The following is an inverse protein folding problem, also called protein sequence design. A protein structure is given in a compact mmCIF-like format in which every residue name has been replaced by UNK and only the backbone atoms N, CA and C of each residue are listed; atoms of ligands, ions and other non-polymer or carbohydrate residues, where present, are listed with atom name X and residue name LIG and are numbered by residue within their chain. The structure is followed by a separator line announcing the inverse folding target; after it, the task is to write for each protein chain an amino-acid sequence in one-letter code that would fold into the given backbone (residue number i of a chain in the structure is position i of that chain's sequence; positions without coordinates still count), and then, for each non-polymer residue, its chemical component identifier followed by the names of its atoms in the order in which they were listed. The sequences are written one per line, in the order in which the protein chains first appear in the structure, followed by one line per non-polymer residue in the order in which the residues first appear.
data_IF_413671208417
#
_entry.id   IF_413671208417
#
_cell.length_a   1.000
_cell.length_b   1.000
_cell.length_c   1.000
_cell.angle_alpha   90.00
_cell.angle_beta   90.00
_cell.angle_gamma   90.00
#
_symmetry.space_group_name_H-M   'P 1'
#
loop_
_entity.id
_entity.type
_entity.pdbx_description
1 polymer ?
#
# COMPACT_ATOMS: atom_id res chain seq x y z
N UNK A 1 -1.32 8.20 33.18
CA UNK A 1 0.47 8.14 32.17
C UNK A 1 -0.26 8.24 30.79
N UNK A 2 -0.89 8.74 29.95
CA UNK A 2 -1.18 8.22 28.98
C UNK A 2 0.15 7.96 27.78
N UNK A 3 0.60 7.39 27.54
CA UNK A 3 1.95 7.17 26.51
C UNK A 3 1.39 7.88 25.48
N UNK A 4 2.89 9.59 25.05
CA UNK A 4 2.73 10.25 24.32
C UNK A 4 2.57 9.57 22.67
N UNK A 5 2.81 8.49 22.54
CA UNK A 5 3.15 7.66 21.14
C UNK A 5 1.66 7.33 20.83
N UNK A 6 1.04 6.65 22.09
CA UNK A 6 -0.57 6.72 22.06
C UNK A 6 -1.36 7.80 21.57
N UNK A 7 -1.20 8.81 21.94
CA UNK A 7 -1.59 9.84 21.66
C UNK A 7 -1.85 10.36 20.42
N UNK A 8 -0.14 10.50 19.62
CA UNK A 8 0.23 10.49 18.14
C UNK A 8 -0.53 9.28 17.79
N UNK A 9 -0.21 8.13 17.95
CA UNK A 9 -1.02 7.35 16.81
C UNK A 9 -2.38 7.48 16.77
N UNK A 10 -3.50 7.78 18.06
CA UNK A 10 -4.47 7.90 17.72
C UNK A 10 -5.18 9.71 16.62
N UNK A 11 -3.98 10.38 16.79
CA UNK A 11 -4.51 11.10 15.70
C UNK A 11 -4.23 11.28 14.66
N UNK A 12 -3.54 10.68 14.35
CA UNK A 12 -2.76 9.96 13.11
C UNK A 12 -3.96 9.22 12.47
N UNK A 13 -4.26 7.69 13.10
CA UNK A 13 -5.03 7.05 12.41
C UNK A 13 -6.81 7.49 12.63
N UNK A 14 -6.68 8.91 13.01
CA UNK A 14 -8.26 9.45 12.39
C UNK A 14 -7.76 10.44 11.60
N UNK A 15 -6.55 10.93 11.41
CA UNK A 15 -6.57 11.42 9.69
C UNK A 15 -6.35 10.76 8.75
N UNK A 16 -6.14 9.28 8.44
CA UNK A 16 -5.36 8.85 7.91
C UNK A 16 -7.44 8.69 7.21
N UNK A 17 -8.31 8.32 8.54
CA UNK A 17 -9.83 7.44 8.59
C UNK A 17 -10.37 8.70 7.55
N UNK A 18 -10.09 10.04 7.43
CA UNK A 18 -10.66 10.82 6.88
C UNK A 18 -10.18 11.41 5.32
N UNK A 19 -9.38 10.15 4.85
CA UNK A 19 -9.00 10.47 3.43
C UNK A 19 -9.09 8.94 3.45
N UNK A 20 -10.16 8.50 2.86
CA UNK A 20 -10.65 7.07 2.56
C UNK A 20 -10.35 7.19 0.93
N UNK A 21 -10.39 7.87 -0.25
CA UNK A 21 -9.98 8.29 -1.01
C UNK A 21 -8.48 7.28 -1.46
N UNK A 22 -8.04 8.01 -0.72
CA UNK A 22 -6.58 7.33 -0.29
C UNK A 22 -6.05 6.18 -0.48
N UNK A 23 -6.69 5.49 0.89
CA UNK A 23 -6.60 4.22 1.25
C UNK A 23 -7.48 3.28 0.00
N UNK A 24 -8.65 3.52 -0.84
CA UNK A 24 -8.85 3.00 -1.88
C UNK A 24 -8.08 3.04 -2.54
N UNK A 25 -7.72 4.14 -3.26
CA UNK A 25 -6.57 3.88 -4.29
C UNK A 25 -5.13 3.44 -3.84
N UNK A 26 -4.77 3.30 -2.97
CA UNK A 26 -3.64 2.39 -2.72
C UNK A 26 -3.60 1.24 -2.66
N UNK A 27 -4.98 0.97 -1.85
CA UNK A 27 -5.18 -1.13 -2.05
C UNK A 27 -5.68 -1.04 -3.74
N UNK A 28 -6.43 -0.56 -4.00
CA UNK A 28 -7.18 -0.98 -5.79
C UNK A 28 -5.86 -0.83 -6.56
N UNK A 29 -4.68 -0.42 -6.88
CA UNK A 29 -3.91 0.01 -8.15
C UNK A 29 -3.18 -1.31 -7.95
N UNK A 30 -2.45 -2.10 -6.35
CA UNK A 30 -2.00 -3.30 -6.62
C UNK A 30 -2.91 -4.37 -7.11
N UNK A 31 -3.97 -4.34 -6.89
CA UNK A 31 -5.16 -5.53 -7.47
C UNK A 31 -4.95 -5.10 -9.00
N UNK A 32 -5.47 -4.03 -9.43
CA UNK A 32 -5.70 -3.66 -10.82
C UNK A 32 -3.99 -4.22 -11.81
N UNK A 33 -3.02 -4.10 -11.05
CA UNK A 33 -1.56 -4.34 -11.57
C UNK A 33 -1.39 -6.32 -11.53
N UNK A 34 -2.20 -6.54 -10.83
CA UNK A 34 -2.71 -7.92 -10.65
C UNK A 34 -3.19 -8.68 -12.05
N UNK A 35 -4.56 -7.94 -12.30
CA UNK A 35 -5.00 -8.08 -13.11
C UNK A 35 -4.94 -7.87 -14.54
N UNK A 36 -4.00 -6.72 -14.81
CA UNK A 36 -2.88 -6.20 -15.91
C UNK A 36 -2.42 -7.90 -16.39
N UNK A 37 -1.17 -8.10 -15.33
CA UNK A 37 -0.82 -9.18 -15.18
C UNK A 37 -0.94 -10.47 -15.67
N UNK A 38 -1.59 -10.84 -15.04
CA UNK A 38 -2.59 -12.08 -15.31
C UNK A 38 -3.55 -12.63 -16.04
N UNK A 39 -4.20 -11.16 -16.14
CA UNK A 39 -5.29 -11.45 -17.87
C UNK A 39 -4.51 -10.44 -18.91
N UNK A 40 -3.83 -9.89 -18.66
CA UNK A 40 -3.42 -9.40 -20.56
C UNK A 40 -1.72 -10.08 -20.70
N UNK A 41 -0.89 -9.99 -19.58
CA UNK A 41 0.20 -10.56 -19.86
C UNK A 41 0.49 -12.58 -20.01
N UNK A 42 -0.65 -12.65 -18.71
CA UNK A 42 -0.55 -14.09 -18.77
C UNK A 42 -0.66 -15.13 -19.38
N UNK A 43 -1.28 -14.54 -20.54
CA UNK A 43 -1.65 -15.55 -21.43
C UNK A 43 -0.62 -15.59 -22.63
N UNK A 44 0.61 -14.56 -22.65
CA UNK A 44 1.90 -14.41 -23.51
C UNK A 44 2.78 -14.91 -22.77
N UNK A 45 2.95 -14.95 -21.22
CA UNK A 45 3.97 -15.03 -20.70
C UNK A 45 4.28 -16.62 -20.15
N UNK A 46 4.75 -17.58 -21.05
CA UNK A 46 5.24 -19.01 -20.11
C UNK A 46 6.09 -19.15 -19.13
N UNK A 47 5.83 -18.94 -18.24
CA UNK A 47 6.54 -18.94 -17.01
C UNK A 47 7.30 -20.21 -16.66
N UNK A 48 7.13 -21.25 -17.19
CA UNK A 48 7.70 -22.96 -16.78
C UNK A 48 7.47 -22.88 -15.17
N UNK A 49 6.44 -22.57 -14.49
CA UNK A 49 5.60 -22.85 -13.68
C UNK A 49 3.96 -23.10 -13.83
N UNK A 50 3.50 -24.09 -13.31
CA UNK A 50 1.86 -24.30 -13.42
C UNK A 50 1.00 -23.26 -13.27
N UNK A 51 1.50 -22.26 -12.26
CA UNK A 51 0.40 -21.12 -12.03
C UNK A 51 1.38 -19.79 -11.75
N UNK A 52 1.28 -18.74 -13.00
CA UNK A 52 2.10 -17.44 -12.82
C UNK A 52 1.68 -16.94 -11.82
N UNK A 53 0.21 -16.70 -11.21
CA UNK A 53 -0.10 -16.16 -9.94
C UNK A 53 0.45 -16.58 -9.01
N UNK A 54 0.96 -17.60 -8.71
CA UNK A 54 2.15 -17.53 -7.62
C UNK A 54 3.58 -17.05 -7.68
N UNK A 55 4.05 -17.01 -8.75
CA UNK A 55 5.10 -16.03 -9.32
C UNK A 55 4.91 -14.78 -8.90
N UNK A 56 3.91 -13.88 -9.44
CA UNK A 56 3.53 -12.26 -9.74
C UNK A 56 3.37 -12.13 -8.53
N UNK A 57 2.39 -12.99 -7.57
CA UNK A 57 1.66 -12.41 -6.03
C UNK A 57 2.99 -11.81 -4.76
N UNK A 58 3.96 -12.26 -4.85
CA UNK A 58 4.81 -11.86 -3.64
C UNK A 58 5.15 -10.08 -4.03
N UNK A 59 5.47 -10.27 -5.41
CA UNK A 59 6.32 -9.04 -5.99
C UNK A 59 5.29 -7.80 -5.72
N UNK A 60 4.09 -8.08 -6.17
CA UNK A 60 3.04 -7.01 -6.13
C UNK A 60 2.32 -6.75 -4.90
N UNK A 61 2.50 -7.90 -3.76
CA UNK A 61 2.12 -7.80 -2.32
C UNK A 61 3.36 -6.86 -1.66
N UNK A 62 4.51 -6.59 -1.93
CA UNK A 62 5.92 -6.07 -1.53
C UNK A 62 5.80 -4.82 -2.51
N UNK A 63 4.99 -4.19 -3.81
CA UNK A 63 5.00 -3.07 -3.69
C UNK A 63 4.56 -2.16 -3.14
N UNK A 64 2.82 -3.09 -2.94
CA UNK A 64 1.84 -2.47 -2.57
C UNK A 64 1.86 -1.99 -0.51
N UNK A 65 2.85 -2.87 -0.44
CA UNK A 65 3.19 -2.59 1.05
C UNK A 65 4.47 -1.13 1.36
N UNK A 66 5.40 -1.24 0.44
CA UNK A 66 6.39 -0.05 0.26
C UNK A 66 5.64 1.07 -0.31
N UNK A 67 4.25 1.06 -0.92
CA UNK A 67 3.52 2.04 -1.46
C UNK A 67 3.13 2.64 0.01
N UNK A 68 2.04 2.15 0.55
CA UNK A 68 1.47 1.99 2.03
C UNK A 68 2.08 2.96 3.06
N UNK A 69 3.66 2.05 3.00
CA UNK A 69 4.63 2.68 4.12
C UNK A 69 5.06 4.16 3.99
N UNK A 70 5.51 4.15 2.02
CA UNK A 70 5.94 5.54 1.90
C UNK A 70 4.84 7.04 1.91
N UNK A 71 4.02 6.99 1.77
CA UNK A 71 2.26 7.26 1.92
C UNK A 71 2.68 8.10 3.24
N UNK A 72 2.76 6.70 4.26
CA UNK A 72 2.49 7.17 5.62
C UNK A 72 3.71 7.90 6.29
N UNK A 73 5.01 7.42 5.31
CA UNK A 73 5.84 8.17 6.08
C UNK A 73 6.40 10.34 5.04
N UNK A 74 5.52 9.91 4.45
CA UNK A 74 5.67 11.21 3.45
C UNK A 74 4.55 12.28 4.58
N UNK A 75 3.32 11.53 4.88
CA UNK A 75 2.39 12.41 6.34
C UNK A 75 3.13 12.70 7.20
N UNK A 76 3.87 11.45 7.68
CA UNK A 76 4.29 11.65 9.09
C UNK A 76 5.82 12.66 9.35
N UNK A 77 5.99 12.80 8.22
CA UNK A 77 7.56 13.76 7.26
C UNK A 77 7.12 15.14 7.88
N UNK A 78 5.99 15.35 7.00
CA UNK A 78 5.08 16.55 6.74
C UNK A 78 4.57 17.24 7.91
N UNK A 79 3.64 16.30 8.76
CA UNK A 79 3.43 16.44 10.24
C UNK A 79 4.25 17.39 11.19
N UNK A 80 5.32 16.34 11.13
CA UNK A 80 7.13 16.97 11.67
C UNK A 80 7.41 18.34 11.56
N UNK A 81 7.42 18.19 10.39
CA UNK A 81 7.33 19.16 9.33
C UNK A 81 6.61 21.02 9.66
N UNK A 82 5.58 20.58 9.99
CA UNK A 82 4.81 21.68 9.68
C UNK A 82 4.33 22.13 11.48
N UNK A 83 4.97 21.71 12.05
CA UNK A 83 5.24 22.27 13.20
C UNK A 83 4.48 21.24 14.71
N UNK A 84 4.27 20.34 14.12
CA UNK A 84 3.75 19.04 15.64
C UNK A 84 4.78 18.81 15.58
#
# INVERSE_FOLDING_TARGET
MKSKTGVLLGRLMRNIMRSPDTIITVAITPIMMMLLFVYVFGGAIKTGTDNYVNYLLPGILLMAIASGVAYTSVRLFTDVKSGL
#
